data_IF_187712107203
#
_entry.id   IF_187712107203
#
_cell.length_a   1.000
_cell.length_b   1.000
_cell.length_c   1.000
_cell.angle_alpha   90.00
_cell.angle_beta   90.00
_cell.angle_gamma   90.00
#
_symmetry.space_group_name_H-M   'P 1'
#
loop_
_entity.id
_entity.type
_entity.pdbx_description
1 polymer ?
#
# COMPACT_ATOMS: atom_id res chain seq x y z
N UNK A 1 5.64 -12.95 -2.24
CA UNK A 1 3.93 -13.29 -2.46
C UNK A 1 4.75 -13.70 -3.59
N UNK A 2 5.02 -13.43 -4.74
CA UNK A 2 5.48 -13.95 -6.33
C UNK A 2 5.21 -15.19 -5.74
N UNK A 3 6.29 -15.83 -5.16
CA UNK A 3 6.72 -17.42 -5.43
C UNK A 3 5.56 -18.26 -4.65
N UNK A 4 5.02 -17.85 -3.91
CA UNK A 4 3.65 -18.62 -2.67
C UNK A 4 2.57 -18.39 -3.97
N UNK A 5 2.39 -17.39 -5.14
CA UNK A 5 1.11 -17.23 -5.24
C UNK A 5 1.24 -18.04 -6.74
N UNK A 6 2.65 -18.15 -7.54
CA UNK A 6 3.03 -19.42 -8.12
C UNK A 6 2.11 -20.88 -7.61
N UNK A 7 2.31 -21.19 -6.52
CA UNK A 7 2.27 -22.55 -5.77
C UNK A 7 1.09 -23.06 -5.61
N UNK A 8 0.62 -21.97 -4.89
CA UNK A 8 -0.80 -22.02 -3.61
C UNK A 8 -2.06 -20.71 -4.22
N UNK A 9 -1.90 -20.46 -5.78
CA UNK A 9 -2.69 -19.56 -5.90
C UNK A 9 -4.04 -19.45 -5.69
N UNK A 10 -5.30 -20.27 -5.20
CA UNK A 10 -6.16 -20.65 -4.02
C UNK A 10 -6.19 -20.64 -2.85
N UNK A 11 -5.12 -20.43 -2.25
CA UNK A 11 -5.38 -20.51 -1.22
C UNK A 11 -5.41 -19.23 -0.27
N UNK A 12 -6.04 -18.99 1.07
CA UNK A 12 -6.37 -18.03 1.31
C UNK A 12 -4.87 -16.93 1.77
N UNK A 13 -5.05 -15.72 1.78
CA UNK A 13 -3.92 -15.16 1.71
C UNK A 13 -4.23 -14.07 3.24
N UNK A 14 -5.18 -14.10 3.00
CA UNK A 14 -5.31 -12.61 3.56
C UNK A 14 -7.34 -12.66 3.95
N UNK A 15 -7.67 -12.32 5.35
CA UNK A 15 -9.28 -12.38 5.76
C UNK A 15 -8.84 -11.25 6.42
N UNK A 16 -10.33 -10.28 6.16
CA UNK A 16 -10.11 -9.09 6.83
C UNK A 16 -11.55 -8.81 6.71
N UNK A 17 -12.11 -9.09 8.64
CA UNK A 17 -14.07 -9.16 8.43
C UNK A 17 -14.07 -10.52 7.83
N UNK A 18 -15.43 -9.70 7.03
CA UNK A 18 -16.04 -11.03 6.27
C UNK A 18 -15.18 -11.35 4.62
N UNK A 19 -13.90 -10.46 4.30
CA UNK A 19 -13.33 -10.01 3.53
C UNK A 19 -12.47 -11.27 3.46
N UNK A 20 -12.55 -12.53 2.37
CA UNK A 20 -11.22 -13.40 1.98
C UNK A 20 -10.90 -12.95 1.00
N UNK A 21 -9.18 -13.29 0.36
CA UNK A 21 -8.56 -13.03 -0.73
C UNK A 21 -7.38 -14.01 -0.68
N UNK A 22 -7.52 -14.45 -1.79
CA UNK A 22 -6.24 -15.34 -2.24
C UNK A 22 -5.13 -15.06 -2.21
N UNK A 23 -4.10 -15.72 -2.56
CA UNK A 23 -2.80 -15.72 -2.77
C UNK A 23 -2.86 -15.08 -4.26
N UNK A 24 -3.80 -15.65 -5.14
CA UNK A 24 -3.86 -15.05 -6.33
C UNK A 24 -4.01 -14.11 -6.91
N UNK A 25 -4.99 -13.50 -5.67
CA UNK A 25 -5.51 -12.17 -6.63
C UNK A 25 -5.08 -11.05 -5.57
N UNK A 26 -4.73 -11.48 -4.37
CA UNK A 26 -3.38 -10.73 -3.58
C UNK A 26 -2.64 -9.83 -4.75
N UNK A 27 -2.16 -11.15 -5.23
CA UNK A 27 -0.89 -10.71 -6.49
C UNK A 27 -1.20 -10.08 -7.70
N UNK A 28 -2.11 -10.36 -8.46
CA UNK A 28 -2.91 -9.24 -9.56
C UNK A 28 -3.11 -8.32 -9.15
N UNK A 29 -3.96 -8.16 -7.67
CA UNK A 29 -4.60 -6.64 -7.33
C UNK A 29 -3.13 -5.69 -6.84
N UNK A 30 -2.19 -6.17 -6.37
CA UNK A 30 -0.73 -5.38 -5.80
C UNK A 30 0.32 -5.28 -6.90
N UNK A 31 0.15 -6.05 -8.16
CA UNK A 31 0.83 -6.03 -9.46
C UNK A 31 0.26 -4.96 -10.05
N UNK A 32 -1.07 -4.92 -10.20
CA UNK A 32 -2.01 -3.66 -10.77
C UNK A 32 -1.00 -2.12 -10.22
N UNK A 33 -1.55 -2.16 -8.86
CA UNK A 33 -1.13 -0.95 -8.10
C UNK A 33 0.33 -0.90 -8.53
N UNK A 34 1.06 -1.68 -8.41
CA UNK A 34 2.26 -1.56 -8.79
C UNK A 34 3.04 -0.77 -9.59
N UNK A 35 2.23 -1.44 -11.07
CA UNK A 35 2.80 -0.75 -12.24
C UNK A 35 1.87 0.62 -12.23
N UNK A 36 0.83 0.95 -11.44
CA UNK A 36 0.28 2.47 -11.52
C UNK A 36 1.04 3.31 -10.79
N UNK A 37 1.98 3.06 -10.06
CA UNK A 37 2.96 3.55 -9.05
C UNK A 37 4.13 3.91 -9.78
N UNK A 38 4.33 3.17 -10.63
CA UNK A 38 5.82 3.10 -11.67
C UNK A 38 5.28 4.40 -12.63
N UNK A 39 3.93 3.88 -13.07
CA UNK A 39 3.59 5.06 -14.42
C UNK A 39 3.37 6.65 -13.27
N UNK A 40 3.40 6.75 -12.35
CA UNK A 40 3.27 8.04 -11.76
C UNK A 40 4.50 8.13 -11.24
N UNK A 41 5.68 7.69 -11.54
CA UNK A 41 6.92 8.16 -11.46
C UNK A 41 7.73 7.36 -9.94
N UNK A 42 7.17 6.26 -9.61
CA UNK A 42 8.19 6.05 -8.16
C UNK A 42 9.02 4.83 -8.93
N UNK A 43 10.28 5.09 -8.72
CA UNK A 43 11.30 4.51 -9.11
C UNK A 43 11.76 3.65 -8.04
N UNK A 44 12.77 2.84 -8.08
CA UNK A 44 13.28 2.24 -7.17
C UNK A 44 14.36 2.97 -6.07
N UNK A 45 13.59 2.47 -4.85
CA UNK A 45 14.30 2.89 -3.52
C UNK A 45 13.58 4.46 -3.52
N UNK A 46 12.65 4.80 -3.97
CA UNK A 46 11.41 5.86 -3.67
C UNK A 46 10.88 5.13 -2.23
N UNK A 47 10.49 6.01 -1.84
CA UNK A 47 9.92 6.25 0.11
C UNK A 47 8.08 6.32 -0.82
N UNK A 48 7.24 5.42 -0.42
CA UNK A 48 5.81 5.21 -1.02
C UNK A 48 5.19 5.34 0.79
N UNK A 49 4.44 6.84 1.18
CA UNK A 49 3.72 6.79 2.34
C UNK A 49 2.39 5.98 1.52
N UNK A 50 1.81 5.21 2.92
CA UNK A 50 0.50 4.42 3.01
C UNK A 50 0.27 5.23 4.54
N UNK A 51 -1.22 5.80 3.96
CA UNK A 51 -1.88 6.45 5.16
C UNK A 51 -3.33 6.33 4.92
N UNK A 52 -3.68 5.18 5.55
CA UNK A 52 -5.25 3.91 5.02
C UNK A 52 -5.54 3.37 6.45
N UNK A 53 -6.58 3.29 6.97
CA UNK A 53 -7.34 1.93 7.39
C UNK A 53 -7.03 0.83 7.27
N UNK A 54 -7.07 0.35 8.40
CA UNK A 54 -6.89 -1.66 8.77
C UNK A 54 -7.91 -2.13 7.17
N UNK A 55 -7.63 -2.30 5.89
CA UNK A 55 -8.37 -3.18 5.25
C UNK A 55 -7.44 -4.38 4.55
N UNK A 56 -8.52 -4.52 3.25
CA UNK A 56 -7.36 -5.93 2.42
C UNK A 56 -6.88 -4.84 1.46
N UNK A 57 -6.90 -3.77 0.96
CA UNK A 57 -6.41 -2.58 0.45
C UNK A 57 -5.20 -1.88 1.01
N UNK A 58 -5.28 -1.72 2.07
CA UNK A 58 -3.64 -1.51 2.78
C UNK A 58 -2.34 -2.71 2.70
N UNK A 59 -3.30 -3.74 2.78
CA UNK A 59 -2.20 -5.24 2.32
C UNK A 59 -1.83 -5.04 1.03
N UNK A 60 -2.68 -5.00 -0.25
CA UNK A 60 -2.51 -4.98 -1.56
C UNK A 60 -1.92 -3.47 -1.41
N UNK A 61 -1.81 -2.55 -1.07
CA UNK A 61 -0.72 -1.33 -1.45
C UNK A 61 0.70 -1.53 -0.77
N UNK A 62 0.84 -2.25 0.67
CA UNK A 62 2.11 -2.68 1.66
C UNK A 62 2.62 -3.18 0.14
N UNK A 63 1.88 -4.59 -0.46
CA UNK A 63 2.81 -5.55 -1.60
C UNK A 63 2.81 -4.68 -2.84
N UNK A 64 1.67 -4.13 -3.10
CA UNK A 64 2.25 -3.01 -4.51
C UNK A 64 4.13 -1.94 -4.37
N UNK A 65 3.89 -1.69 -3.44
CA UNK A 65 5.44 -0.82 -2.89
C UNK A 65 6.20 -1.28 -3.18
N UNK A 66 6.08 -2.67 -2.60
CA UNK A 66 7.47 -3.48 -2.47
C UNK A 66 7.86 -4.12 -3.65
N UNK A 67 7.04 -4.35 -4.52
CA UNK A 67 7.03 -5.06 -5.91
C UNK A 67 7.32 -3.84 -7.07
N UNK A 68 7.36 -2.44 -6.75
CA UNK A 68 7.79 -1.35 -6.96
C UNK A 68 8.74 -1.17 -7.52
N UNK A 69 9.57 -1.74 -6.31
CA UNK A 69 11.45 -2.10 -5.88
C UNK A 69 11.43 -0.27 -4.67
N UNK A 70 10.32 -0.10 -4.22
CA UNK A 70 10.23 1.17 -3.53
C UNK A 70 9.99 0.75 -1.93
N UNK A 71 10.40 1.91 -1.14
CA UNK A 71 10.65 1.64 0.35
C UNK A 71 8.95 2.19 0.62
N UNK A 72 8.27 1.20 1.72
CA UNK A 72 7.58 1.32 2.27
C UNK A 72 6.88 1.93 3.98
N UNK A 73 6.20 3.31 3.70
CA UNK A 73 6.12 4.32 5.42
C UNK A 73 4.61 3.78 5.56
N UNK A 74 4.17 3.04 6.41
CA UNK A 74 2.55 2.75 6.99
C UNK A 74 2.81 3.79 8.31
N UNK A 75 1.50 4.57 7.94
CA UNK A 75 1.12 5.55 8.91
C UNK A 75 -0.26 5.38 9.29
N UNK A 76 -0.77 4.95 10.42
CA UNK A 76 -1.90 4.54 11.13
C UNK A 76 -2.79 6.16 10.33
N UNK A 77 -4.03 6.12 10.18
CA UNK A 77 -5.22 7.10 9.93
C UNK A 77 -5.62 8.11 11.33
N UNK A 78 -5.02 7.30 11.92
CA UNK A 78 -5.12 8.18 13.97
C UNK A 78 -4.46 8.88 14.05
N UNK A 79 -3.41 8.93 13.48
CA UNK A 79 -2.05 9.63 13.18
C UNK A 79 -2.53 10.95 13.66
N UNK A 80 -2.18 12.18 15.05
CA UNK A 80 -2.84 13.69 14.79
C UNK A 80 -1.72 14.14 13.29
N UNK A 81 -2.84 15.45 13.06
CA UNK A 81 -2.44 15.98 11.62
C UNK A 81 -0.79 16.70 12.43
N UNK A 82 -0.25 17.10 12.89
CA UNK A 82 0.77 18.06 13.48
C UNK A 82 2.13 16.74 13.49
N UNK A 83 1.69 15.32 13.83
CA UNK A 83 2.74 14.40 13.60
C UNK A 83 2.94 14.10 12.35
N UNK A 84 1.71 13.57 11.74
CA UNK A 84 1.52 13.39 10.07
C UNK A 84 2.39 14.22 9.36
N UNK A 85 2.21 15.67 9.76
CA UNK A 85 3.06 16.77 9.12
C UNK A 85 4.56 16.48 9.38
N UNK A 86 4.86 15.98 10.82
CA UNK A 86 6.31 15.79 10.52
C UNK A 86 7.02 14.65 9.77
N UNK A 87 6.23 13.67 9.99
CA UNK A 87 6.34 12.25 8.91
C UNK A 87 6.36 12.77 7.55
N UNK A 88 5.46 13.56 7.10
CA UNK A 88 5.52 13.92 5.67
C UNK A 88 6.80 14.66 5.44
N UNK A 89 6.89 15.45 6.11
CA UNK A 89 8.58 16.30 5.79
C UNK A 89 10.08 15.64 6.31
N UNK A 90 10.10 14.65 6.97
CA UNK A 90 10.79 13.83 7.41
C UNK A 90 11.28 12.77 6.31
N UNK A 91 9.89 12.00 5.98
CA UNK A 91 10.48 11.06 5.06
C UNK A 91 10.36 11.69 3.99
N UNK A 92 9.50 12.67 3.04
CA UNK A 92 9.37 13.08 2.17
C UNK A 92 9.35 12.28 0.68
N UNK A 93 7.86 11.43 1.21
CA UNK A 93 7.81 10.64 0.04
C UNK A 93 7.59 10.86 -1.28
N UNK A 94 7.98 10.11 -2.22
CA UNK A 94 7.36 10.34 -3.71
C UNK A 94 5.96 10.18 -3.91
N UNK A 95 5.51 9.24 -3.25
CA UNK A 95 3.84 8.98 -3.61
C UNK A 95 3.38 8.89 -1.93
N UNK A 96 1.84 9.38 -2.13
CA UNK A 96 0.94 8.90 -0.90
C UNK A 96 -0.17 8.10 -1.21
N UNK A 97 0.00 7.10 -0.54
CA UNK A 97 -1.16 6.09 -0.99
C UNK A 97 -2.76 6.36 0.20
N UNK A 98 -3.72 6.72 -0.14
CA UNK A 98 -4.65 6.97 0.72
C UNK A 98 -6.12 6.45 0.82
N UNK A 99 -7.31 6.44 1.54
CA UNK A 99 -8.43 6.07 1.65
C UNK A 99 -8.61 7.48 0.86
N UNK A 100 -10.01 7.46 0.14
CA UNK A 100 -10.83 8.60 -0.57
C UNK A 100 -11.47 9.65 0.60
N UNK A 101 -12.00 8.60 1.58
CA UNK A 101 -12.52 9.37 2.56
C UNK A 101 -11.62 10.44 3.29
N UNK A 102 -10.32 9.95 3.35
CA UNK A 102 -8.73 10.69 4.47
C UNK A 102 -8.48 12.04 3.24
N UNK A 103 -9.09 11.77 2.08
CA UNK A 103 -8.39 13.04 1.53
C UNK A 103 -8.41 14.30 2.12
N UNK A 104 -9.58 14.23 2.96
CA UNK A 104 -9.37 16.26 3.14
C UNK A 104 -8.44 16.35 3.91
N UNK A 105 -7.63 15.24 4.63
CA UNK A 105 -6.54 15.62 5.69
C UNK A 105 -5.50 16.31 4.66
N UNK A 106 -5.58 15.95 3.77
CA UNK A 106 -4.47 16.91 2.64
C UNK A 106 -4.63 17.95 1.60
N UNK A 107 -5.88 18.26 2.27
CA UNK A 107 -6.42 19.78 1.34
C UNK A 107 -6.29 21.00 2.31
#
# INVERSE_FOLDING_TARGET
>A
LTHAASRVCDKLALVCGGQRVTYGELEARSNAVAQHLASAGVARGDRVMIFADNTVETVVAFWAVLKANAVVCIVNPLTKSDKLDYLLNDCRPTALITDRHLHSIFS
#
